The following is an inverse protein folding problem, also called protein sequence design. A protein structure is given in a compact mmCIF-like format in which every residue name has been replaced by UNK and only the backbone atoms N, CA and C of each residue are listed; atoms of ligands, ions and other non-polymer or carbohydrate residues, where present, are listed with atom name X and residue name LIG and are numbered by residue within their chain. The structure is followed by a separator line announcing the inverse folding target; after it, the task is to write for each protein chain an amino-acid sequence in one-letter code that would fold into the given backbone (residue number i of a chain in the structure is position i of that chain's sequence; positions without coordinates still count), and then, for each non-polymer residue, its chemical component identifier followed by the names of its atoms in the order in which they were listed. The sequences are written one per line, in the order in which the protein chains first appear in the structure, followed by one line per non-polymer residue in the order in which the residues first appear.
data_IF_496881537707
#
_entry.id   IF_496881537707
#
_cell.length_a   1.000
_cell.length_b   1.000
_cell.length_c   1.000
_cell.angle_alpha   90.00
_cell.angle_beta   90.00
_cell.angle_gamma   90.00
#
_symmetry.space_group_name_H-M   'P 1'
#
loop_
_entity.id
_entity.type
_entity.pdbx_description
1 polymer ?
#
# COMPACT_ATOMS: atom_id res chain seq x y z
N UNK A 1 29.26 -2.82 -18.56
CA UNK A 1 28.02 -2.97 -17.90
C UNK A 1 27.49 -3.96 -19.30
N UNK A 2 27.06 -5.04 -18.28
CA UNK A 2 26.02 -6.23 -18.89
C UNK A 2 24.92 -5.93 -19.39
N UNK A 3 24.54 -6.43 -20.82
CA UNK A 3 22.96 -6.29 -20.97
C UNK A 3 22.04 -6.38 -20.47
N UNK A 4 20.77 -6.67 -19.53
CA UNK A 4 20.05 -7.40 -19.05
C UNK A 4 19.29 -7.94 -20.52
N UNK A 5 18.71 -9.20 -20.86
CA UNK A 5 18.62 -9.78 -21.96
C UNK A 5 17.02 -10.85 -21.25
N UNK A 6 16.28 -11.10 -21.74
CA UNK A 6 14.86 -12.09 -21.57
C UNK A 6 15.28 -13.33 -21.58
N UNK A 7 14.67 -14.26 -21.13
CA UNK A 7 14.67 -15.58 -21.64
C UNK A 7 15.15 -15.83 -22.83
N UNK A 8 14.97 -14.88 -23.61
CA UNK A 8 15.06 -15.55 -25.45
C UNK A 8 16.15 -14.67 -25.81
N UNK A 9 17.26 -13.92 -25.43
CA UNK A 9 17.76 -13.38 -25.64
C UNK A 9 18.06 -11.93 -25.93
N UNK A 10 16.40 -11.44 -25.84
CA UNK A 10 15.94 -10.46 -26.55
C UNK A 10 16.35 -9.35 -25.30
N UNK A 11 17.29 -7.91 -25.42
CA UNK A 11 17.50 -6.79 -24.63
C UNK A 11 16.45 -6.21 -24.12
N UNK A 12 16.13 -6.48 -22.56
CA UNK A 12 15.31 -5.08 -22.33
C UNK A 12 15.47 -3.32 -23.05
N UNK A 13 14.55 -2.56 -22.91
CA UNK A 13 14.52 -1.38 -23.23
C UNK A 13 14.60 -0.68 -21.97
N UNK A 14 15.81 -0.04 -21.77
CA UNK A 14 15.85 0.82 -20.60
C UNK A 14 14.94 2.03 -20.46
N UNK A 15 15.05 2.54 -22.17
CA UNK A 15 14.22 3.98 -21.54
C UNK A 15 12.43 3.34 -20.87
N UNK A 16 11.93 2.40 -20.91
CA UNK A 16 10.10 2.16 -19.96
C UNK A 16 10.52 1.71 -18.82
N UNK A 17 12.09 1.85 -18.22
CA UNK A 17 11.88 1.98 -17.07
C UNK A 17 12.47 3.14 -15.68
N UNK A 18 12.76 4.04 -16.61
CA UNK A 18 12.86 5.23 -16.22
C UNK A 18 11.26 6.11 -16.16
N UNK A 19 10.40 5.44 -16.89
CA UNK A 19 8.96 6.19 -16.72
C UNK A 19 8.15 5.60 -15.50
N UNK A 20 7.76 6.43 -14.38
CA UNK A 20 7.01 5.29 -13.19
C UNK A 20 5.90 5.00 -14.25
N UNK A 21 5.46 3.21 -13.62
CA UNK A 21 4.91 2.31 -14.18
C UNK A 21 3.39 2.79 -14.22
N UNK A 22 3.41 3.79 -13.60
CA UNK A 22 1.74 4.34 -13.18
C UNK A 22 1.66 5.81 -14.21
N UNK A 23 2.72 6.17 -14.69
CA UNK A 23 2.40 7.13 -15.51
C UNK A 23 1.78 6.95 -17.11
N UNK A 24 1.93 5.84 -17.78
CA UNK A 24 1.60 5.18 -18.97
C UNK A 24 -0.35 4.67 -18.41
N UNK A 25 -0.89 4.86 -17.44
CA UNK A 25 -2.15 5.07 -17.59
C UNK A 25 -2.77 6.05 -18.06
N UNK A 26 -3.27 6.02 -19.57
CA UNK A 26 -4.21 6.78 -20.13
C UNK A 26 -5.58 7.00 -19.19
N UNK A 27 -5.33 8.21 -18.34
CA UNK A 27 -6.69 8.74 -17.83
C UNK A 27 -6.74 7.77 -16.41
N UNK A 28 -6.15 8.14 -15.49
CA UNK A 28 -6.69 7.46 -13.91
C UNK A 28 -7.95 8.93 -14.17
N UNK A 29 -9.59 8.84 -15.01
CA UNK A 29 -10.11 9.78 -14.57
C UNK A 29 -10.10 9.57 -13.15
N UNK A 30 -10.38 11.00 -12.97
CA UNK A 30 -10.36 11.65 -11.20
C UNK A 30 -11.85 11.61 -10.99
N UNK A 31 -11.98 9.92 -10.40
CA UNK A 31 -13.38 9.38 -10.09
C UNK A 31 -13.03 9.63 -8.61
N UNK A 32 -13.94 11.51 -8.81
CA UNK A 32 -14.27 11.34 -7.22
C UNK A 32 -15.01 10.36 -6.84
N UNK A 33 -14.60 10.37 -4.98
CA UNK A 33 -15.23 8.92 -4.61
C UNK A 33 -16.74 9.30 -4.67
N UNK A 34 -17.50 8.16 -4.86
CA UNK A 34 -18.33 8.17 -5.00
C UNK A 34 -18.89 8.24 -4.04
N UNK A 35 -20.44 8.89 -3.04
CA UNK A 35 -20.53 9.18 -2.20
C UNK A 35 -21.97 8.06 -1.88
N UNK A 36 -21.44 6.44 -1.85
CA UNK A 36 -22.70 5.34 -2.39
C UNK A 36 -23.83 5.42 -1.17
N UNK A 37 -23.22 5.82 -0.07
CA UNK A 37 -24.26 6.06 2.07
C UNK A 37 -25.23 7.25 1.14
N UNK A 38 -24.83 8.41 -0.21
CA UNK A 38 -25.98 8.97 -0.38
C UNK A 38 -27.04 8.02 -1.43
N UNK A 39 -28.00 7.67 -1.29
CA UNK A 39 -29.33 7.27 -1.96
C UNK A 39 -28.82 5.43 -1.61
N UNK A 40 -28.26 5.02 -0.33
CA UNK A 40 -28.26 4.02 -0.07
C UNK A 40 -29.96 3.58 0.12
N UNK A 41 -29.96 2.01 -0.74
CA UNK A 41 -31.45 1.42 -0.38
C UNK A 41 -31.05 0.25 -0.07
N UNK A 42 -31.99 -0.90 0.57
CA UNK A 42 -31.91 -1.99 0.82
C UNK A 42 -31.45 -3.02 -0.44
N UNK A 43 -32.32 -2.44 -1.62
CA UNK A 43 -31.44 -3.44 -2.67
C UNK A 43 -30.20 -2.82 -3.56
N UNK A 44 -29.89 -1.75 -2.87
CA UNK A 44 -28.36 -1.29 -3.57
C UNK A 44 -26.88 -1.64 -2.85
N UNK A 45 -27.19 -2.35 -0.93
CA UNK A 45 -26.39 -2.54 -0.37
C UNK A 45 -25.79 -3.93 -1.09
N UNK A 46 -26.57 -4.22 -1.02
CA UNK A 46 -26.00 -6.03 -1.89
C UNK A 46 -25.80 -6.03 -2.83
N UNK A 47 -26.20 -5.31 -3.76
CA UNK A 47 -25.31 -5.30 -5.26
C UNK A 47 -23.64 -4.42 -5.11
N UNK A 48 -23.90 -3.62 -4.05
CA UNK A 48 -22.63 -3.31 -3.89
C UNK A 48 -21.34 -4.31 -3.22
N UNK A 49 -21.42 -5.11 -2.23
CA UNK A 49 -21.45 -6.36 -2.26
C UNK A 49 -21.01 -7.16 -2.79
N UNK A 50 -21.79 -7.67 -3.60
CA UNK A 50 -21.53 -8.74 -5.27
C UNK A 50 -20.55 -7.87 -5.85
N UNK A 51 -20.67 -7.04 -6.38
CA UNK A 51 -19.49 -6.49 -7.24
C UNK A 51 -18.44 -6.13 -6.24
N UNK A 52 -17.84 -6.14 -5.10
CA UNK A 52 -16.59 -6.81 -4.43
C UNK A 52 -16.54 -7.65 -4.58
N UNK A 53 -17.15 -8.59 -4.34
CA UNK A 53 -16.69 -10.03 -4.39
C UNK A 53 -16.58 -10.50 -5.93
N UNK A 54 -16.69 -9.76 -6.80
CA UNK A 54 -16.41 -9.61 -8.19
C UNK A 54 -14.95 -8.98 -8.67
N UNK A 55 -14.26 -8.44 -7.90
CA UNK A 55 -13.42 -7.79 -7.61
C UNK A 55 -13.69 -6.13 -7.91
N UNK A 56 -14.48 -5.68 -8.13
CA UNK A 56 -14.70 -4.16 -8.07
C UNK A 56 -15.23 -3.47 -6.86
N UNK A 57 -13.72 -3.08 -6.08
CA UNK A 57 -13.82 -2.73 -4.77
C UNK A 57 -14.05 -1.30 -4.57
N UNK A 58 -14.03 -0.45 -5.51
CA UNK A 58 -14.07 1.13 -5.25
C UNK A 58 -15.47 1.39 -4.74
N UNK A 59 -16.48 1.08 -5.31
CA UNK A 59 -17.57 1.26 -4.02
C UNK A 59 -17.85 0.78 -3.03
N UNK A 60 -17.19 -0.11 -2.63
CA UNK A 60 -17.51 -0.63 -1.20
C UNK A 60 -16.54 0.02 -0.89
N UNK A 61 -15.48 0.26 -1.06
CA UNK A 61 -14.11 1.10 -0.09
C UNK A 61 -14.96 2.71 0.01
N UNK A 62 -15.52 3.04 -1.05
CA UNK A 62 -16.16 4.41 -0.63
C UNK A 62 -17.08 4.32 0.17
N UNK A 63 -18.04 3.39 -0.24
CA UNK A 63 -19.13 2.93 1.30
C UNK A 63 -18.85 2.96 2.85
N UNK A 64 -17.39 2.55 3.18
CA UNK A 64 -17.21 2.25 4.29
C UNK A 64 -16.14 3.49 4.76
N UNK A 65 -15.59 4.60 3.52
CA UNK A 65 -14.91 5.68 3.58
C UNK A 65 -16.50 6.59 4.64
N UNK A 66 -17.56 6.39 3.81
CA UNK A 66 -18.72 7.54 4.21
C UNK A 66 -19.44 6.71 5.33
N UNK A 67 -19.14 5.67 5.82
CA UNK A 67 -19.49 5.09 7.21
C UNK A 67 -18.52 5.58 8.36
N UNK A 68 -17.46 5.89 7.72
CA UNK A 68 -16.80 6.73 8.86
C UNK A 68 -16.89 7.66 9.20
N UNK A 69 -17.14 8.26 7.92
CA UNK A 69 -16.96 9.69 7.82
C UNK A 69 -18.48 10.21 8.83
N UNK A 70 -19.51 9.77 8.47
CA UNK A 70 -20.91 9.91 9.18
C UNK A 70 -21.12 9.51 9.99
N UNK A 71 -20.49 8.24 10.61
CA UNK A 71 -20.98 7.87 12.47
C UNK A 71 -19.75 8.05 13.33
N UNK A 72 -20.04 9.01 14.11
CA UNK A 72 -19.19 9.50 15.36
C UNK A 72 -18.64 7.97 16.06
N UNK A 73 -19.73 7.14 16.01
CA UNK A 73 -19.16 5.85 16.94
C UNK A 73 -18.08 4.92 16.02
N UNK A 74 -18.63 4.36 15.08
CA UNK A 74 -17.91 3.84 13.84
C UNK A 74 -16.22 4.18 13.87
N UNK A 75 -15.83 5.97 13.95
CA UNK A 75 -15.33 6.52 13.49
C UNK A 75 -14.03 6.53 14.92
N UNK A 76 -15.03 6.28 16.32
CA UNK A 76 -14.63 5.90 17.85
C UNK A 76 -13.83 5.00 17.78
N UNK A 77 -14.58 3.98 17.21
CA UNK A 77 -14.08 2.79 17.29
C UNK A 77 -13.29 2.19 16.16
N UNK A 78 -13.10 2.76 15.20
CA UNK A 78 -11.81 2.72 13.99
C UNK A 78 -10.42 3.51 14.44
N UNK A 79 -10.68 4.89 15.28
CA UNK A 79 -9.16 5.64 15.74
C UNK A 79 -8.96 4.79 16.83
N UNK A 80 -9.26 4.58 17.53
CA UNK A 80 -8.76 3.34 18.65
C UNK A 80 -8.36 2.22 18.52
N UNK A 81 -8.76 1.65 17.06
CA UNK A 81 -7.71 0.29 16.67
C UNK A 81 -6.67 0.89 15.96
N UNK A 82 -6.75 1.41 15.08
CA UNK A 82 -5.68 2.25 14.35
C UNK A 82 -4.39 2.84 15.40
N UNK A 83 -4.98 3.49 16.54
CA UNK A 83 -4.07 4.31 17.37
C UNK A 83 -3.42 3.13 18.53
N UNK A 84 -4.12 2.04 18.41
CA UNK A 84 -3.87 1.45 19.26
C UNK A 84 -2.27 0.20 18.81
N UNK A 85 -2.26 0.67 17.61
CA UNK A 85 -0.81 -0.10 16.63
C UNK A 85 0.41 0.65 17.15
N UNK A 86 -0.01 2.34 17.31
CA UNK A 86 1.47 2.92 17.34
C UNK A 86 2.12 2.59 19.04
N UNK A 87 1.25 1.87 20.01
CA UNK A 87 1.81 1.91 21.22
C UNK A 87 2.69 0.78 21.20
N UNK A 88 2.65 -0.40 20.76
CA UNK A 88 3.62 -1.32 20.60
C UNK A 88 4.69 -1.06 20.35
N UNK A 89 5.58 -1.96 21.31
CA UNK A 89 6.81 -1.91 21.30
C UNK A 89 7.19 -2.84 19.80
N UNK A 90 8.22 -2.74 19.14
CA UNK A 90 8.33 -3.52 17.98
C UNK A 90 10.41 -3.66 17.86
N UNK A 91 10.35 -4.32 16.88
CA UNK A 91 11.42 -4.88 17.02
C UNK A 91 11.83 -5.66 15.66
N UNK A 92 12.93 -5.62 14.62
CA UNK A 92 13.63 -6.26 13.69
C UNK A 92 14.51 -7.16 14.04
N UNK A 93 14.11 -8.59 13.99
CA UNK A 93 14.07 -9.86 15.14
C UNK A 93 15.13 -10.93 13.56
N UNK A 94 16.33 -10.93 14.04
CA UNK A 94 17.24 -11.60 13.18
C UNK A 94 16.50 -13.26 13.32
N UNK A 95 16.64 -14.09 12.25
CA UNK A 95 15.85 -15.78 12.34
C UNK A 95 16.91 -16.33 13.08
N UNK A 96 16.21 -17.71 13.72
CA UNK A 96 16.95 -18.48 14.38
C UNK A 96 17.94 -19.15 14.49
N UNK A 97 19.30 -18.52 15.08
CA UNK A 97 20.28 -19.71 14.76
C UNK A 97 20.97 -18.96 13.32
N UNK A 98 20.81 -17.55 13.65
CA UNK A 98 21.42 -16.59 12.56
C UNK A 98 22.83 -16.37 12.39
N UNK A 99 23.70 -16.56 11.32
CA UNK A 99 24.69 -16.34 10.91
C UNK A 99 24.68 -14.33 11.71
N UNK A 100 26.59 -14.36 11.50
CA UNK A 100 27.06 -12.91 11.90
C UNK A 100 26.44 -12.17 10.79
N UNK A 101 26.05 -12.55 8.97
CA UNK A 101 25.86 -11.71 8.81
C UNK A 101 24.49 -11.46 8.43
N UNK A 102 23.47 -11.73 8.62
CA UNK A 102 22.44 -11.95 9.16
C UNK A 102 21.81 -11.62 10.33
N UNK A 103 22.53 -10.92 11.31
CA UNK A 103 22.47 -10.28 12.19
C UNK A 103 23.00 -8.84 11.95
N UNK A 104 23.95 -8.89 11.29
CA UNK A 104 24.04 -7.39 10.95
C UNK A 104 23.09 -7.17 9.66
N UNK A 105 22.64 -7.16 9.12
CA UNK A 105 21.67 -7.04 8.26
C UNK A 105 20.24 -6.18 9.36
N UNK A 106 20.29 -7.61 9.95
CA UNK A 106 18.66 -7.12 10.93
C UNK A 106 19.00 -6.02 12.00
N UNK A 107 20.74 -6.07 12.19
CA UNK A 107 20.70 -4.45 13.25
C UNK A 107 20.43 -3.35 11.56
N UNK A 108 21.04 -2.96 10.64
CA UNK A 108 21.38 -2.37 9.93
C UNK A 108 19.41 -2.19 9.65
N UNK A 109 18.65 -2.99 8.93
CA UNK A 109 17.21 -2.69 8.44
C UNK A 109 16.71 -2.07 10.17
N UNK A 110 17.10 -2.65 11.44
CA UNK A 110 16.97 -1.55 12.57
C UNK A 110 16.55 -0.44 12.31
N UNK A 111 18.19 -0.18 12.24
CA UNK A 111 19.23 1.49 12.51
C UNK A 111 18.14 2.29 10.82
N UNK A 112 17.99 1.62 10.05
CA UNK A 112 16.84 1.93 8.97
C UNK A 112 15.55 2.61 9.17
N UNK A 113 14.64 1.45 9.88
CA UNK A 113 13.72 2.10 10.06
C UNK A 113 13.22 3.17 11.52
N UNK A 114 14.06 3.10 12.62
CA UNK A 114 14.60 3.97 13.34
C UNK A 114 14.85 5.33 13.09
N UNK A 115 15.19 5.82 11.30
CA UNK A 115 15.33 6.78 11.26
C UNK A 115 14.48 7.28 10.43
N UNK A 116 13.38 6.46 9.97
CA UNK A 116 12.24 7.18 9.43
C UNK A 116 11.28 7.90 9.98
N UNK A 117 11.19 9.11 9.93
CA UNK A 117 10.35 9.94 10.14
C UNK A 117 8.94 9.89 10.19
N UNK A 118 8.96 9.10 9.49
CA UNK A 118 7.12 8.90 9.16
C UNK A 118 6.65 7.65 9.57
N UNK A 119 7.39 6.58 10.38
CA UNK A 119 7.21 5.28 10.78
C UNK A 119 5.67 5.39 10.84
N UNK A 120 5.13 6.09 11.70
CA UNK A 120 3.57 6.29 12.20
C UNK A 120 2.50 5.93 11.64
N UNK A 121 3.19 7.08 10.73
CA UNK A 121 1.85 7.30 9.44
C UNK A 121 1.44 6.32 8.56
N UNK A 122 2.97 5.46 7.94
CA UNK A 122 3.17 3.62 7.07
C UNK A 122 2.17 3.29 8.30
N UNK A 123 2.21 2.59 9.43
CA UNK A 123 1.63 1.98 10.36
C UNK A 123 0.01 2.53 10.06
N UNK A 124 -0.01 3.70 10.55
CA UNK A 124 -1.57 4.11 10.89
C UNK A 124 -2.05 3.45 8.94
N UNK A 125 -1.58 4.21 7.76
CA UNK A 125 -2.19 3.97 6.29
C UNK A 125 -2.22 2.53 6.17
N UNK A 126 -1.11 1.61 6.81
CA UNK A 126 -1.98 0.13 6.91
C UNK A 126 -2.77 -0.46 7.14
N UNK A 127 -3.30 0.38 8.80
CA UNK A 127 -4.42 -0.29 9.58
C UNK A 127 -5.65 0.65 8.94
N UNK A 128 -6.03 1.24 7.62
CA UNK A 128 -6.46 1.53 6.80
C UNK A 128 -7.60 -0.17 6.60
N UNK A 129 -6.55 -1.15 6.43
CA UNK A 129 -7.08 -2.64 5.77
C UNK A 129 -8.15 -3.04 6.61
N UNK A 130 -8.00 -2.37 8.26
CA UNK A 130 -9.24 -2.79 8.93
C UNK A 130 -10.53 -2.55 8.60
N UNK A 131 -10.90 -1.46 7.88
CA UNK A 131 -12.07 -0.96 7.68
C UNK A 131 -12.28 -1.60 6.23
N UNK A 132 -11.48 -1.31 5.25
CA UNK A 132 -11.43 -1.69 3.73
C UNK A 132 -10.92 -2.76 3.43
N UNK A 133 -10.32 -4.20 4.36
CA UNK A 133 -9.96 -5.38 4.05
C UNK A 133 -9.06 -5.00 3.22
N UNK A 134 -8.42 -3.73 2.99
CA UNK A 134 -6.74 -3.39 2.01
C UNK A 134 -6.42 -2.17 2.26
N UNK A 135 -4.94 -2.17 2.57
CA UNK A 135 -4.38 -1.22 1.95
C UNK A 135 -3.15 -0.85 1.06
N UNK A 136 -3.02 -0.09 0.28
CA UNK A 136 -2.32 0.19 -1.24
C UNK A 136 -0.99 1.12 -0.52
N UNK A 137 0.25 0.46 -0.44
CA UNK A 137 0.90 1.61 -0.25
C UNK A 137 2.26 1.54 -1.20
N UNK A 138 2.47 2.80 -1.86
CA UNK A 138 3.36 2.74 -2.73
C UNK A 138 4.63 3.17 -1.94
N UNK A 139 5.98 2.74 -2.53
CA UNK A 139 7.04 2.73 -1.97
C UNK A 139 8.35 3.10 -2.64
N UNK A 140 8.59 4.53 -2.20
CA UNK A 140 9.98 5.18 -3.00
C UNK A 140 10.96 4.51 -2.36
N UNK A 141 12.15 4.51 -3.79
CA UNK A 141 13.58 3.56 -3.30
C UNK A 141 14.58 4.79 -3.53
N UNK A 142 15.18 4.97 -2.77
CA UNK A 142 16.54 5.40 -3.02
C UNK A 142 17.93 4.77 -2.65
N UNK A 143 18.81 4.98 -3.39
CA UNK A 143 20.48 4.60 -3.28
C UNK A 143 20.84 5.55 -2.62
N UNK A 144 20.85 4.63 -1.40
CA UNK A 144 22.66 5.38 -0.46
C UNK A 144 23.01 4.67 0.17
N UNK A 145 24.64 4.92 -0.29
CA UNK A 145 26.25 3.95 0.15
C UNK A 145 25.94 2.83 -0.90
N UNK A 146 25.38 2.57 -2.07
CA UNK A 146 25.19 1.43 -3.00
C UNK A 146 24.39 0.63 -2.10
N UNK A 147 23.42 0.66 -1.25
CA UNK A 147 22.25 -0.44 -1.17
C UNK A 147 21.17 0.80 -1.34
N UNK A 148 20.33 -0.18 -1.71
CA UNK A 148 18.75 0.40 -2.59
C UNK A 148 17.94 0.06 -0.84
N UNK A 149 17.44 1.27 0.09
CA UNK A 149 16.45 1.56 0.81
C UNK A 149 15.19 2.21 0.52
N UNK A 150 14.03 1.87 0.90
CA UNK A 150 12.96 2.42 0.75
C UNK A 150 13.28 4.44 2.05
N UNK A 151 13.02 4.67 0.98
CA UNK A 151 12.99 6.33 1.12
C UNK A 151 11.59 6.97 2.05
N UNK A 152 10.69 6.41 1.49
CA UNK A 152 8.62 6.79 1.53
C UNK A 152 8.43 5.70 1.55
N UNK A 153 6.76 5.78 1.97
CA UNK A 153 5.41 5.16 1.23
C UNK A 153 4.72 5.70 1.55
N UNK A 154 3.74 5.78 0.45
CA UNK A 154 2.44 6.60 0.07
C UNK A 154 1.65 5.79 0.15
N UNK A 155 0.02 6.55 0.64
CA UNK A 155 -1.08 5.74 0.19
C UNK A 155 -1.96 6.09 -1.23
N UNK A 156 -1.85 4.83 -1.71
CA UNK A 156 -2.26 4.96 -3.26
C UNK A 156 -3.92 4.36 -3.05
N UNK A 157 -5.03 5.50 -3.11
CA UNK A 157 -6.17 4.80 -3.32
C UNK A 157 -6.62 4.14 -4.36
N UNK A 158 -7.20 3.29 -4.33
CA UNK A 158 -7.80 2.03 -5.68
C UNK A 158 -8.76 2.92 -6.73
N UNK A 159 -7.82 3.65 -7.26
CA UNK A 159 -8.77 3.96 -8.70
C UNK A 159 -9.12 2.70 -9.62
N UNK A 160 -10.28 2.25 -9.19
CA UNK A 160 -11.09 1.25 -10.28
C UNK A 160 -9.68 0.11 -11.09
N UNK A 161 -8.66 -0.44 -10.39
CA UNK A 161 -8.09 -1.04 -11.27
C UNK A 161 -8.48 -2.47 -11.01
N UNK A 162 -8.72 -3.57 -11.60
CA UNK A 162 -8.99 -5.05 -11.56
C UNK A 162 -7.78 -5.80 -10.81
N UNK A 163 -6.34 -4.79 -11.53
CA UNK A 163 -5.49 -5.43 -11.17
C UNK A 163 -4.69 -5.03 -9.77
N UNK A 164 -5.02 -4.24 -8.73
CA UNK A 164 -4.62 -3.29 -7.89
C UNK A 164 -3.93 -4.33 -6.51
N UNK A 165 -4.23 -5.47 -7.11
CA UNK A 165 -3.35 -7.03 -6.39
C UNK A 165 -2.06 -7.28 -6.99
N UNK A 166 -1.08 -6.10 -7.26
CA UNK A 166 0.20 -6.35 -7.48
C UNK A 166 1.25 -5.63 -7.01
N UNK A 167 1.45 -6.71 -5.65
CA UNK A 167 2.80 -6.60 -4.76
C UNK A 167 3.84 -5.24 -5.15
N UNK A 168 4.19 -4.51 -4.60
CA UNK A 168 4.93 -3.33 -4.97
C UNK A 168 6.73 -3.93 -5.29
N UNK A 169 6.62 -3.94 -6.10
CA UNK A 169 8.14 -4.08 -7.19
C UNK A 169 8.43 -3.29 -7.61
N UNK A 170 9.43 -2.54 -6.85
CA UNK A 170 10.47 -1.46 -7.63
C UNK A 170 10.41 -0.16 -8.00
N UNK A 171 9.99 0.66 -7.95
CA UNK A 171 9.84 1.63 -8.85
C UNK A 171 11.58 2.35 -8.50
N UNK A 172 12.62 2.31 -10.03
CA UNK A 172 13.39 2.65 -10.17
C UNK A 172 13.49 4.16 -11.11
#
# INVERSE_FOLDING_TARGET
MGKIVDQWGRPFDKAVTKAPQTARMIQLNSTYPAHPSRGLTIRRLPRILQEAEQGYLSAQADLFDDMVEKDGHIFSEMAKRKNALLGLDWSIEPRRNATAEEKNLAAMVQEWFDSLDNLEDIILQAADAIGHGFSCQELEWELEENVWLPSAAHLSRIAGSRHALTVAIISA
#
